data_IF_519737927116
#
_entry.id   IF_519737927116
#
_cell.length_a   1.000
_cell.length_b   1.000
_cell.length_c   1.000
_cell.angle_alpha   90.00
_cell.angle_beta   90.00
_cell.angle_gamma   90.00
#
_symmetry.space_group_name_H-M   'P 1'
#
loop_
_entity.id
_entity.type
_entity.pdbx_description
1 polymer ?
#
# COMPACT_ATOMS: atom_id res chain seq x y z
N UNK A 1 -13.07 5.28 21.80
CA UNK A 1 -12.96 6.00 21.13
C UNK A 1 -12.72 5.86 19.74
N UNK A 2 -12.45 4.93 19.41
CA UNK A 2 -11.56 4.80 18.02
C UNK A 2 -12.41 4.60 16.44
N UNK A 3 -14.03 4.78 16.95
CA UNK A 3 -14.73 4.32 15.33
C UNK A 3 -15.18 6.18 14.94
N UNK A 4 -15.01 7.03 15.90
CA UNK A 4 -15.46 8.41 15.44
C UNK A 4 -14.29 8.98 14.62
N UNK A 5 -12.96 8.31 15.53
CA UNK A 5 -11.58 9.04 14.25
C UNK A 5 -11.05 7.99 12.85
N UNK A 6 -11.51 7.13 13.22
CA UNK A 6 -11.71 6.33 11.71
C UNK A 6 -12.90 6.76 10.97
N UNK A 7 -13.72 7.43 11.38
CA UNK A 7 -14.92 8.17 10.15
C UNK A 7 -14.88 9.58 10.10
N UNK A 8 -14.03 9.55 10.87
CA UNK A 8 -13.76 11.58 10.00
C UNK A 8 -12.06 11.14 9.44
N UNK A 9 -11.14 10.37 9.45
CA UNK A 9 -10.31 10.40 8.91
C UNK A 9 -10.61 9.70 7.34
N UNK A 10 -11.66 8.54 7.31
CA UNK A 10 -12.31 8.12 6.23
C UNK A 10 -13.12 9.66 5.37
N UNK A 11 -13.98 10.04 6.03
CA UNK A 11 -14.54 12.19 5.49
C UNK A 11 -13.67 12.72 5.04
N UNK A 12 -12.68 12.86 5.83
CA UNK A 12 -11.11 13.83 5.21
C UNK A 12 -10.53 13.09 3.90
N UNK A 13 -10.57 11.73 3.53
CA UNK A 13 -10.01 10.91 2.52
C UNK A 13 -10.73 11.35 1.31
N UNK A 14 -12.21 11.02 1.36
CA UNK A 14 -12.95 11.15 0.51
C UNK A 14 -13.32 12.37 -0.11
N UNK A 15 -12.79 13.73 0.56
CA UNK A 15 -12.96 15.11 0.49
C UNK A 15 -11.86 15.07 -0.65
N UNK A 16 -10.47 14.93 0.17
CA UNK A 16 -9.25 15.28 -0.87
C UNK A 16 -9.71 14.23 -1.98
N UNK A 17 -10.09 12.80 -2.41
CA UNK A 17 -10.12 12.09 -3.24
C UNK A 17 -10.96 13.13 -4.63
N UNK A 18 -11.96 13.86 -3.88
CA UNK A 18 -13.13 14.67 -4.20
C UNK A 18 -12.42 15.35 -5.05
N UNK A 19 -11.35 16.17 -4.78
CA UNK A 19 -10.94 17.32 -4.89
C UNK A 19 -9.97 17.34 -6.08
N UNK A 20 -9.25 15.81 -5.87
CA UNK A 20 -8.11 15.60 -7.14
C UNK A 20 -9.06 15.40 -8.48
N UNK A 21 -9.88 14.72 -8.04
CA UNK A 21 -11.05 14.54 -9.30
C UNK A 21 -11.26 15.84 -10.28
N UNK A 22 -11.99 16.72 -9.34
CA UNK A 22 -12.54 18.17 -9.74
C UNK A 22 -11.65 18.80 -10.39
N UNK A 23 -10.26 18.59 -9.96
CA UNK A 23 -8.86 19.00 -10.58
C UNK A 23 -8.62 18.71 -12.06
N UNK A 24 -9.10 17.72 -11.99
CA UNK A 24 -8.73 16.74 -13.62
C UNK A 24 -9.90 17.67 -14.90
N UNK A 25 -10.81 17.97 -13.70
CA UNK A 25 -12.04 18.62 -14.68
C UNK A 25 -11.87 20.16 -15.12
N UNK A 26 -12.59 20.71 -16.87
CA UNK A 26 -12.50 21.92 -16.98
C UNK A 26 -13.34 22.73 -15.98
N UNK A 27 -13.03 23.71 -15.91
CA UNK A 27 -13.96 25.06 -15.00
C UNK A 27 -15.36 25.03 -15.29
N UNK A 28 -15.56 25.16 -16.36
CA UNK A 28 -17.48 24.58 -16.53
C UNK A 28 -17.51 23.11 -15.92
N UNK A 29 -17.06 22.02 -16.14
CA UNK A 29 -17.19 20.95 -15.61
C UNK A 29 -17.34 20.59 -14.44
N UNK A 30 -16.08 21.18 -13.81
CA UNK A 30 -16.06 21.04 -12.62
C UNK A 30 -17.26 22.04 -11.26
N UNK A 31 -17.66 22.99 -12.18
CA UNK A 31 -18.86 23.97 -11.39
C UNK A 31 -20.21 23.04 -11.77
N UNK A 32 -20.43 22.20 -12.69
CA UNK A 32 -21.42 21.58 -12.91
C UNK A 32 -21.52 20.66 -11.79
N UNK A 33 -20.39 19.70 -11.22
CA UNK A 33 -19.98 18.60 -10.89
C UNK A 33 -20.53 19.14 -9.18
N UNK A 34 -19.56 20.07 -9.22
CA UNK A 34 -20.04 21.21 -7.44
C UNK A 34 -21.53 21.16 -7.16
N UNK A 35 -21.97 21.69 -8.06
CA UNK A 35 -23.62 21.92 -8.10
C UNK A 35 -24.57 20.58 -7.78
N UNK A 36 -23.90 20.16 -8.50
CA UNK A 36 -24.77 19.03 -8.48
C UNK A 36 -24.29 17.77 -7.17
N UNK A 37 -22.92 18.14 -6.40
CA UNK A 37 -22.82 17.19 -5.16
C UNK A 37 -23.42 17.66 -4.12
N UNK A 38 -23.43 19.32 -3.98
CA UNK A 38 -24.05 19.98 -2.94
C UNK A 38 -25.61 20.05 -3.04
N UNK A 39 -26.41 19.63 -4.56
CA UNK A 39 -27.64 19.67 -4.48
C UNK A 39 -27.67 18.18 -5.23
N UNK A 40 -27.68 16.97 -3.91
CA UNK A 40 -27.86 15.75 -4.66
C UNK A 40 -29.34 15.62 -4.92
N UNK A 41 -30.61 16.11 -4.90
CA UNK A 41 -31.72 15.80 -5.72
C UNK A 41 -31.95 16.00 -6.96
N UNK A 42 -31.06 17.62 -7.33
CA UNK A 42 -31.37 18.33 -8.27
C UNK A 42 -31.33 17.66 -9.77
N UNK A 43 -32.26 17.48 -10.75
CA UNK A 43 -32.75 16.90 -11.85
C UNK A 43 -31.48 17.64 -12.90
N UNK A 44 -30.86 16.82 -13.50
CA UNK A 44 -29.77 17.59 -15.01
C UNK A 44 -30.10 18.52 -15.39
N UNK A 45 -31.46 18.48 -15.60
CA UNK A 45 -32.62 19.58 -16.38
C UNK A 45 -32.40 20.58 -15.76
N UNK A 46 -32.78 20.77 -14.71
CA UNK A 46 -33.18 21.91 -13.65
C UNK A 46 -31.55 22.60 -13.36
N UNK A 47 -30.48 22.08 -13.42
CA UNK A 47 -28.64 21.86 -13.27
C UNK A 47 -28.72 22.97 -14.54
N UNK A 48 -28.96 21.99 -15.90
CA UNK A 48 -28.94 23.03 -17.10
C UNK A 48 -29.28 24.31 -16.92
N UNK A 49 -30.51 24.39 -16.68
CA UNK A 49 -31.35 25.56 -16.55
C UNK A 49 -30.56 26.97 -15.23
N UNK A 50 -30.04 26.04 -14.41
CA UNK A 50 -29.41 26.78 -13.22
C UNK A 50 -27.66 27.63 -13.72
N UNK A 51 -27.27 26.92 -14.29
CA UNK A 51 -25.93 27.02 -14.53
C UNK A 51 -26.29 27.87 -15.55
N UNK A 52 -27.29 27.80 -16.52
CA UNK A 52 -27.50 28.54 -18.23
C UNK A 52 -26.43 27.49 -19.29
N UNK A 53 -26.63 26.47 -19.00
CA UNK A 53 -25.64 25.28 -20.15
C UNK A 53 -26.66 24.27 -20.92
N UNK A 54 -26.14 23.57 -21.88
CA UNK A 54 -26.82 22.36 -22.50
C UNK A 54 -26.52 21.13 -21.39
N UNK A 55 -28.04 20.50 -21.58
CA UNK A 55 -28.21 18.99 -20.81
C UNK A 55 -27.13 18.22 -21.26
N UNK A 56 -26.87 18.57 -22.30
CA UNK A 56 -25.55 17.52 -23.21
C UNK A 56 -24.61 17.60 -22.29
N UNK A 57 -24.01 19.24 -21.95
CA UNK A 57 -23.00 19.12 -21.50
C UNK A 57 -22.76 18.81 -20.01
N UNK A 58 -23.75 19.08 -19.15
CA UNK A 58 -24.09 18.48 -17.70
C UNK A 58 -24.17 16.76 -17.97
N UNK A 59 -24.51 16.37 -18.48
CA UNK A 59 -24.66 14.61 -18.46
C UNK A 59 -23.02 14.49 -18.87
N UNK A 60 -22.17 15.36 -20.25
CA UNK A 60 -20.44 14.97 -20.34
C UNK A 60 -20.02 15.19 -19.16
N UNK A 61 -20.12 16.29 -18.54
CA UNK A 61 -19.58 16.35 -17.06
C UNK A 61 -19.64 15.28 -16.05
N UNK A 62 -20.51 15.24 -15.76
CA UNK A 62 -21.20 13.20 -14.82
C UNK A 62 -20.63 12.18 -15.30
N UNK A 63 -20.82 12.56 -16.60
CA UNK A 63 -19.87 11.21 -17.33
C UNK A 63 -18.59 11.17 -16.75
N UNK A 64 -18.16 12.22 -17.24
CA UNK A 64 -16.27 12.22 -16.91
C UNK A 64 -16.25 12.02 -15.18
N UNK A 65 -16.99 12.77 -14.13
CA UNK A 65 -16.31 12.25 -12.97
C UNK A 65 -16.73 11.02 -12.76
N UNK A 66 -17.74 10.42 -13.25
CA UNK A 66 -17.85 9.21 -13.15
C UNK A 66 -16.92 7.85 -13.61
N UNK A 67 -16.44 8.41 -14.49
CA UNK A 67 -15.26 7.77 -15.31
C UNK A 67 -13.55 7.96 -14.57
N UNK A 68 -13.65 9.22 -13.84
CA UNK A 68 -12.19 9.09 -12.96
C UNK A 68 -12.58 8.19 -11.61
N UNK A 69 -13.98 8.53 -11.16
CA UNK A 69 -14.35 7.81 -10.02
C UNK A 69 -13.57 6.67 -9.99
N UNK A 70 -14.33 5.94 -11.06
CA UNK A 70 -13.78 4.31 -11.59
C UNK A 70 -11.98 4.05 -11.72
N UNK A 71 -11.85 5.25 -12.12
CA UNK A 71 -10.07 5.02 -12.52
C UNK A 71 -9.56 5.03 -11.35
N UNK A 72 -10.35 5.57 -9.94
CA UNK A 72 -9.73 5.79 -8.46
C UNK A 72 -10.04 4.67 -7.76
N UNK A 73 -11.30 3.50 -8.19
CA UNK A 73 -11.39 2.50 -8.02
C UNK A 73 -12.30 2.75 -6.89
N UNK A 74 -13.39 3.89 -6.75
CA UNK A 74 -14.75 4.24 -6.30
C UNK A 74 -15.48 4.06 -7.20
N UNK A 75 -15.66 2.79 -7.60
CA UNK A 75 -16.85 1.87 -8.25
C UNK A 75 -18.27 2.21 -7.63
N UNK A 76 -18.37 2.06 -6.31
CA UNK A 76 -19.77 2.35 -5.65
C UNK A 76 -20.43 4.01 -5.57
N UNK A 77 -19.61 4.71 -5.33
CA UNK A 77 -20.37 6.06 -6.07
C UNK A 77 -20.00 6.46 -7.42
N UNK A 78 -19.45 5.82 -8.06
CA UNK A 78 -19.70 5.91 -9.47
C UNK A 78 -21.29 5.72 -9.73
N UNK A 79 -21.61 4.13 -9.41
CA UNK A 79 -22.73 3.58 -9.76
C UNK A 79 -23.97 4.01 -9.10
N UNK A 80 -24.08 4.88 -8.18
CA UNK A 80 -24.86 5.73 -7.27
C UNK A 80 -25.13 6.77 -8.12
N UNK A 81 -24.18 7.21 -9.01
CA UNK A 81 -24.14 8.61 -9.80
C UNK A 81 -25.33 8.05 -10.97
N UNK A 82 -25.58 6.82 -11.55
CA UNK A 82 -25.76 6.80 -12.68
C UNK A 82 -27.49 6.41 -12.19
N UNK A 83 -28.18 7.23 -13.51
CA UNK A 83 -30.01 7.34 -13.97
C UNK A 83 -30.13 6.10 -13.10
N UNK A 84 -31.41 5.48 -13.02
CA UNK A 84 -32.52 4.77 -12.93
C UNK A 84 -32.88 4.54 -14.30
N UNK A 85 -32.30 3.68 -15.16
CA UNK A 85 -33.10 3.59 -16.46
C UNK A 85 -34.20 2.63 -15.91
N UNK A 86 -34.96 3.49 -16.51
CA UNK A 86 -36.90 2.67 -16.02
C UNK A 86 -36.46 1.82 -17.40
N UNK A 87 -37.15 0.58 -16.76
CA UNK A 87 -36.91 -1.00 -17.71
C UNK A 87 -38.23 -0.25 -19.00
N UNK A 88 -37.20 -0.42 -20.16
CA UNK A 88 -38.09 0.18 -21.29
C UNK A 88 -38.54 -1.35 -21.22
N UNK A 89 -40.16 -1.36 -21.56
CA UNK A 89 -41.14 -2.58 -22.04
C UNK A 89 -40.97 -3.55 -23.15
N UNK A 90 -39.98 -4.46 -23.03
CA UNK A 90 -39.60 -4.98 -24.54
C UNK A 90 -40.94 -4.89 -24.88
N UNK A 91 -41.08 -4.47 -26.33
CA UNK A 91 -42.17 -4.23 -27.62
C UNK A 91 -42.34 -5.87 -27.70
N UNK A 92 -42.95 -6.46 -27.51
CA UNK A 92 -43.68 -7.65 -28.66
C UNK A 92 -43.68 -7.92 -29.70
N UNK A 93 -42.46 -8.30 -30.40
CA UNK A 93 -43.10 -8.12 -31.86
C UNK A 93 -43.65 -9.95 -31.88
N UNK A 94 -44.93 -9.53 -32.27
CA UNK A 94 -45.18 -11.35 -32.53
C UNK A 94 -45.06 -11.83 -33.34
N UNK A 95 -44.00 -12.47 -33.73
CA UNK A 95 -43.47 -13.53 -34.84
C UNK A 95 -44.10 -14.63 -34.17
N UNK A 96 -44.88 -15.54 -34.48
CA UNK A 96 -45.68 -17.00 -34.92
C UNK A 96 -44.25 -17.95 -34.69
N UNK A 97 -43.97 -18.45 -33.53
CA UNK A 97 -43.24 -20.04 -33.38
C UNK A 97 -43.45 -20.24 -32.03
N UNK A 98 -44.26 -21.03 -32.26
CA UNK A 98 -44.82 -22.35 -30.86
C UNK A 98 -43.70 -23.24 -30.55
N UNK A 99 -42.89 -22.46 -29.23
CA UNK A 99 -42.59 -24.09 -28.45
C UNK A 99 -42.23 -23.34 -26.94
N UNK A 100 -43.01 -23.73 -25.80
CA UNK A 100 -43.00 -23.99 -24.75
C UNK A 100 -42.86 -22.83 -23.71
N UNK A 101 -43.63 -21.92 -23.35
CA UNK A 101 -43.90 -21.26 -22.31
C UNK A 101 -43.40 -21.27 -20.44
N UNK A 102 -42.83 -22.78 -20.57
CA UNK A 102 -42.74 -23.55 -19.28
C UNK A 102 -41.36 -23.31 -18.98
N UNK A 103 -40.25 -22.87 -20.03
CA UNK A 103 -38.75 -23.20 -19.78
C UNK A 103 -38.38 -21.83 -19.18
N UNK A 104 -38.86 -20.49 -19.30
CA UNK A 104 -38.17 -19.32 -19.03
C UNK A 104 -38.87 -19.04 -17.61
N UNK A 105 -39.82 -19.48 -16.78
CA UNK A 105 -39.94 -19.00 -15.57
C UNK A 105 -39.00 -20.19 -14.76
N UNK A 106 -38.60 -21.88 -15.44
CA UNK A 106 -37.90 -23.09 -14.80
C UNK A 106 -36.48 -21.59 -14.61
N UNK A 107 -35.95 -21.41 -15.94
CA UNK A 107 -34.35 -20.75 -15.64
C UNK A 107 -34.04 -19.35 -14.88
N UNK A 108 -35.12 -18.70 -14.57
CA UNK A 108 -35.14 -17.88 -13.92
C UNK A 108 -35.45 -18.17 -12.43
N UNK A 109 -36.17 -19.12 -12.19
CA UNK A 109 -36.05 -19.77 -11.00
C UNK A 109 -34.58 -20.65 -10.42
N UNK A 110 -34.38 -21.07 -11.42
CA UNK A 110 -32.72 -21.75 -11.35
C UNK A 110 -31.91 -21.03 -11.01
N UNK A 111 -31.91 -19.94 -11.72
CA UNK A 111 -30.99 -18.91 -11.68
C UNK A 111 -31.04 -18.27 -10.55
N UNK A 112 -32.16 -18.01 -9.99
CA UNK A 112 -32.04 -17.05 -8.53
C UNK A 112 -32.03 -18.27 -7.54
N UNK A 113 -32.15 -19.62 -7.33
CA UNK A 113 -31.81 -21.08 -6.71
C UNK A 113 -29.91 -20.46 -6.77
N UNK A 114 -29.62 -20.54 -8.06
CA UNK A 114 -27.71 -21.01 -8.41
C UNK A 114 -27.31 -19.94 -7.50
N UNK A 115 -27.83 -18.79 -8.12
CA UNK A 115 -27.45 -17.37 -7.55
C UNK A 115 -27.48 -17.13 -6.00
N UNK A 116 -28.37 -18.10 -5.38
CA UNK A 116 -28.82 -17.93 -3.91
C UNK A 116 -27.42 -18.98 -3.77
N UNK A 117 -27.30 -19.64 -3.83
CA UNK A 117 -26.44 -20.65 -3.53
C UNK A 117 -25.31 -20.64 -3.33
N UNK A 118 -24.48 -19.81 -4.35
CA UNK A 118 -23.66 -19.01 -4.84
C UNK A 118 -23.40 -17.96 -3.72
N UNK A 119 -24.09 -17.26 -3.23
CA UNK A 119 -24.03 -16.49 -2.60
C UNK A 119 -23.54 -16.58 -0.91
N UNK A 120 -24.93 -18.01 -0.98
CA UNK A 120 -24.82 -18.54 0.50
C UNK A 120 -22.79 -19.52 0.34
N UNK A 121 -22.49 -20.19 -0.30
CA UNK A 121 -20.97 -20.34 -0.26
C UNK A 121 -20.16 -19.92 -0.19
N UNK A 122 -20.34 -18.79 -0.73
CA UNK A 122 -19.17 -17.43 -0.55
C UNK A 122 -19.30 -16.72 0.66
N UNK A 123 -20.33 -16.26 1.37
CA UNK A 123 -20.32 -15.70 2.36
C UNK A 123 -19.70 -16.69 3.66
N UNK A 124 -20.80 -18.07 3.55
CA UNK A 124 -20.03 -18.81 4.26
C UNK A 124 -18.59 -19.12 4.31
N UNK A 125 -17.77 -18.86 2.68
CA UNK A 125 -16.74 -19.22 2.51
C UNK A 125 -15.86 -17.90 3.38
N UNK A 126 -16.53 -16.75 3.15
CA UNK A 126 -16.09 -15.66 3.25
C UNK A 126 -16.09 -15.28 5.10
N UNK A 127 -17.28 -15.79 5.70
CA UNK A 127 -17.15 -15.98 7.54
C UNK A 127 -16.21 -17.08 7.95
N UNK A 128 -16.00 -18.48 7.00
CA UNK A 128 -14.83 -19.20 7.59
C UNK A 128 -13.65 -18.68 7.09
N UNK A 129 -12.95 -17.89 6.50
CA UNK A 129 -11.88 -17.05 6.47
C UNK A 129 -11.91 -15.91 7.27
N UNK A 130 -12.70 -15.26 7.77
CA UNK A 130 -12.99 -14.41 8.86
C UNK A 130 -12.94 -15.14 10.03
N UNK A 131 -13.36 -16.38 10.22
CA UNK A 131 -13.55 -16.62 11.82
C UNK A 131 -11.75 -17.55 11.97
N UNK A 132 -11.52 -18.49 10.80
CA UNK A 132 -9.93 -18.58 10.87
C UNK A 132 -9.17 -17.99 11.12
N UNK A 133 -9.19 -16.80 10.79
CA UNK A 133 -8.30 -15.54 10.61
C UNK A 133 -7.31 -15.82 9.99
N UNK A 134 -7.38 -15.74 8.60
CA UNK A 134 -6.61 -15.43 7.61
C UNK A 134 -5.13 -14.32 8.00
N UNK A 135 -5.98 -13.52 9.23
CA UNK A 135 -5.22 -12.21 9.90
C UNK A 135 -4.60 -12.70 11.29
N UNK A 136 -4.29 -14.42 11.55
CA UNK A 136 -3.41 -14.88 12.15
C UNK A 136 -1.96 -14.74 11.74
N UNK A 137 -1.38 -13.39 12.05
CA UNK A 137 -0.48 -12.58 12.32
C UNK A 137 -0.29 -12.89 13.55
N UNK A 138 0.72 -14.28 13.55
CA UNK A 138 0.68 -14.72 14.95
C UNK A 138 1.16 -13.77 15.89
N UNK A 139 0.30 -12.93 17.06
CA UNK A 139 1.31 -11.99 17.96
C UNK A 139 2.18 -11.93 18.12
N UNK A 140 2.78 -13.31 18.65
CA UNK A 140 4.24 -13.68 18.68
C UNK A 140 5.20 -13.47 17.78
N UNK A 141 4.30 -13.75 16.41
CA UNK A 141 5.55 -13.06 15.52
C UNK A 141 5.92 -12.05 15.24
N UNK A 142 4.72 -11.43 15.60
CA UNK A 142 5.10 -9.55 15.65
C UNK A 142 5.57 -9.29 16.79
N UNK A 143 5.99 -9.80 17.87
CA UNK A 143 6.55 -9.60 19.14
C UNK A 143 8.12 -10.15 18.61
N UNK A 144 8.43 -11.44 18.15
CA UNK A 144 9.83 -11.45 17.61
C UNK A 144 10.63 -10.44 16.57
N UNK A 145 9.57 -10.38 15.43
CA UNK A 145 10.15 -9.12 14.60
C UNK A 145 10.42 -8.21 15.43
N UNK A 146 9.04 -7.53 16.36
CA UNK A 146 9.55 -6.53 17.07
C UNK A 146 10.62 -6.15 18.00
N UNK A 147 11.16 -7.57 18.88
CA UNK A 147 11.97 -7.91 19.21
C UNK A 147 13.35 -7.64 18.93
N UNK A 148 13.45 -8.38 17.37
CA UNK A 148 14.82 -8.70 16.89
C UNK A 148 15.31 -7.04 16.37
N UNK A 149 14.18 -5.88 15.92
CA UNK A 149 14.67 -5.08 15.30
C UNK A 149 14.94 -4.25 16.61
N UNK A 150 14.21 -4.14 18.25
CA UNK A 150 15.00 -3.49 19.05
C UNK A 150 16.50 -4.33 19.39
N UNK A 151 16.75 -5.55 18.98
CA UNK A 151 18.16 -6.28 18.94
C UNK A 151 19.08 -5.62 18.26
N UNK A 152 18.45 -5.43 16.94
CA UNK A 152 19.39 -4.67 15.85
C UNK A 152 19.26 -3.38 16.03
N UNK A 153 18.17 -2.74 16.77
CA UNK A 153 18.67 -0.71 17.26
C UNK A 153 19.97 -0.55 18.25
N UNK A 154 20.09 -1.82 18.84
CA UNK A 154 20.91 -2.15 20.36
C UNK A 154 22.12 -2.27 19.70
N UNK A 155 22.58 -2.90 18.74
CA UNK A 155 23.70 -3.58 18.09
C UNK A 155 24.14 -2.17 17.46
N UNK A 156 23.36 -1.45 16.86
CA UNK A 156 23.74 -0.74 16.02
C UNK A 156 24.15 0.47 16.84
N UNK A 157 23.47 1.12 17.73
CA UNK A 157 23.86 2.05 18.42
C UNK A 157 25.30 1.70 19.60
N UNK A 158 25.19 -0.02 19.62
CA UNK A 158 27.00 0.14 19.99
C UNK A 158 27.45 0.13 18.89
N UNK A 159 27.59 -0.72 18.21
CA UNK A 159 28.68 0.28 17.04
C UNK A 159 28.87 1.13 16.61
N UNK A 160 28.12 2.03 16.91
CA UNK A 160 28.16 3.37 16.95
C UNK A 160 28.97 3.90 18.18
N UNK A 161 28.77 4.04 19.03
CA UNK A 161 29.56 3.91 20.26
C UNK A 161 30.90 3.28 20.34
N UNK A 162 31.33 2.39 19.43
CA UNK A 162 32.56 1.30 19.30
C UNK A 162 33.17 2.52 17.92
N UNK A 163 32.36 3.35 17.54
CA UNK A 163 32.80 3.44 15.86
C UNK A 163 33.84 5.36 16.89
N UNK A 164 32.69 5.73 17.63
CA UNK A 164 33.09 7.16 18.38
C UNK A 164 34.39 6.98 18.66
N UNK A 165 34.22 6.03 19.99
CA UNK A 165 35.70 5.46 21.07
C UNK A 165 36.96 5.44 20.04
N UNK A 166 36.78 4.36 18.80
CA UNK A 166 37.83 4.61 17.87
C UNK A 166 38.07 5.38 17.66
N UNK A 167 37.26 6.39 16.70
CA UNK A 167 37.69 8.05 16.23
C UNK A 167 38.30 8.71 17.89
N UNK A 168 37.84 8.87 18.39
CA UNK A 168 38.35 9.31 19.92
C UNK A 168 39.67 8.96 20.28
N UNK A 169 40.12 7.24 20.15
CA UNK A 169 41.42 6.71 20.40
C UNK A 169 41.99 6.95 19.20
N UNK A 170 42.02 7.08 17.90
CA UNK A 170 42.54 6.68 16.86
C UNK A 170 43.95 7.45 17.11
N UNK A 171 44.18 8.84 17.84
CA UNK A 171 44.78 9.58 17.83
C UNK A 171 45.83 9.20 19.04
N UNK A 172 45.52 8.73 20.04
CA UNK A 172 46.58 8.06 21.26
C UNK A 172 47.06 6.90 20.49
N UNK A 173 46.39 6.07 19.85
CA UNK A 173 46.66 4.83 19.35
C UNK A 173 47.73 4.61 18.31
N UNK A 174 47.88 5.85 17.09
CA UNK A 174 48.74 5.71 16.45
C UNK A 174 50.10 6.69 17.28
N UNK A 175 49.70 7.56 18.22
CA UNK A 175 50.97 8.47 18.86
C UNK A 175 51.64 7.46 19.95
N UNK A 176 51.00 6.39 20.27
CA UNK A 176 51.98 5.14 20.86
C UNK A 176 51.93 4.20 20.16
N UNK A 177 52.06 3.89 18.67
CA UNK A 177 52.62 3.22 18.01
C UNK A 177 53.62 3.55 17.41
N UNK A 178 53.43 5.11 16.78
CA UNK A 178 54.88 5.95 16.68
C UNK A 178 56.04 5.56 17.80
N UNK A 179 55.76 5.68 18.82
CA UNK A 179 56.17 5.54 19.77
C UNK A 179 57.00 4.18 20.29
N UNK A 180 56.33 2.93 20.45
CA UNK A 180 56.96 1.95 20.24
C UNK A 180 57.30 1.58 19.24
N UNK A 181 57.41 2.17 17.82
CA UNK A 181 58.32 1.74 17.01
C UNK A 181 59.73 2.26 17.14
N UNK A 182 59.50 3.79 17.39
CA UNK A 182 60.68 4.11 17.96
C UNK A 182 61.65 3.79 18.85
N UNK A 183 61.17 3.20 20.05
CA UNK A 183 61.60 2.85 21.45
C UNK A 183 62.01 1.01 20.66
N UNK A 184 61.60 0.22 19.91
CA UNK A 184 61.54 -1.22 19.05
C UNK A 184 63.20 -0.57 18.41
N UNK A 185 62.84 0.32 17.56
CA UNK A 185 64.60 0.96 17.13
C UNK A 185 65.74 0.90 17.31
N UNK A 186 65.63 1.66 18.59
CA UNK A 186 66.22 1.87 19.53
C UNK A 186 66.95 0.62 20.60
N UNK A 187 65.93 -0.44 20.69
CA UNK A 187 66.33 -1.50 21.49
C UNK A 187 66.69 -2.98 21.05
N UNK A 188 66.89 -2.55 19.61
CA UNK A 188 67.42 -3.95 19.04
C UNK A 188 69.05 -3.89 19.22
N UNK A 189 69.37 -4.29 19.64
CA UNK A 189 71.08 -4.67 19.91
C UNK A 189 71.46 -5.88 21.29
N UNK A 190 70.21 -6.50 21.22
CA UNK A 190 70.89 -7.99 21.77
C UNK A 190 69.87 -9.20 21.98
N UNK A 191 70.05 -10.64 21.69
CA UNK A 191 69.58 -11.69 21.36
C UNK A 191 68.33 -12.06 22.38
N UNK A 192 67.46 -11.86 22.23
CA UNK A 192 66.05 -12.63 22.63
C UNK A 192 65.49 -13.59 21.57
N UNK A 193 65.31 -15.13 22.09
CA UNK A 193 64.98 -15.83 20.77
C UNK A 193 63.50 -15.99 20.76
N UNK A 194 63.04 -16.03 19.37
CA UNK A 194 62.34 -16.16 18.70
C UNK A 194 61.16 -16.62 19.21
N UNK A 195 60.12 -15.74 19.48
CA UNK A 195 58.44 -16.55 20.03
C UNK A 195 58.10 -17.94 19.72
N UNK A 196 57.35 -18.03 20.20
CA UNK A 196 57.11 -19.55 19.81
C UNK A 196 56.29 -20.47 19.07
N UNK A 197 55.25 -19.16 18.65
CA UNK A 197 54.09 -19.42 17.23
C UNK A 197 55.22 -18.74 16.23
N UNK A 198 56.56 -18.79 15.96
CA UNK A 198 57.36 -18.19 14.85
C UNK A 198 58.38 -19.20 14.54
N UNK A 199 58.61 -20.21 15.89
CA UNK A 199 59.78 -21.13 15.50
C UNK A 199 58.73 -22.35 14.16
N UNK A 200 58.29 -22.36 13.74
CA UNK A 200 57.59 -22.86 12.25
C UNK A 200 57.44 -22.65 11.36
N UNK A 201 57.27 -21.41 11.42
CA UNK A 201 56.72 -20.51 10.07
C UNK A 201 57.84 -20.34 8.63
N UNK A 202 57.11 -21.68 8.10
CA UNK A 202 58.03 -21.08 6.83
C UNK A 202 58.03 -19.88 6.11
N UNK A 203 57.48 -19.04 5.93
CA UNK A 203 57.42 -17.56 5.51
C UNK A 203 59.13 -16.80 6.30
N UNK A 204 59.41 -17.23 7.03
CA UNK A 204 60.30 -16.54 7.86
C UNK A 204 61.54 -16.69 7.70
N UNK A 205 61.63 -17.58 6.48
CA UNK A 205 63.18 -17.74 5.71
C UNK A 205 63.04 -16.52 4.27
N UNK A 206 61.55 -16.85 4.00
CA UNK A 206 61.71 -16.19 2.59
C UNK A 206 61.66 -14.54 3.14
N UNK A 207 61.18 -14.24 4.15
CA UNK A 207 61.31 -12.55 4.66
C UNK A 207 62.91 -12.66 5.20
N UNK A 208 63.41 -13.56 5.27
CA UNK A 208 64.98 -13.25 5.98
C UNK A 208 65.34 -12.63 4.52
N UNK A 209 65.56 -13.28 3.65
CA UNK A 209 66.80 -13.46 2.53
C UNK A 209 65.65 -12.35 1.65
N UNK A 210 65.09 -11.77 2.23
CA UNK A 210 64.74 -10.37 0.73
C UNK A 210 65.03 -8.80 1.99
N UNK A 211 65.64 -8.88 3.38
CA UNK A 211 66.41 -7.56 4.27
C UNK A 211 68.19 -7.85 3.98
#
# INVERSE_FOLDING_TARGET
>A
MDKIFIYEAYLSICEIMNRIILDSLTSTERRIVEEYLKNKEISPKELAIKLNVSIRTVYKALYKYRRELRRIGNIEEAERLKRKRGRRPKKIVNDASFTSSSGEYISDSLSNVASKAIYDAIYHYILSMLKEGVFKIDINEINLLVNSINELRKSIVELNQNIIYLIENKDKIIVTNKIKIKNNIDEKNSNEELPSFLIDNPWIEVLKERN
#
